data_IF_103665236833
#
_entry.id   IF_103665236833
#
_cell.length_a   1.000
_cell.length_b   1.000
_cell.length_c   1.000
_cell.angle_alpha   90.00
_cell.angle_beta   90.00
_cell.angle_gamma   90.00
#
_symmetry.space_group_name_H-M   'P 1'
#
loop_
_entity.id
_entity.type
_entity.pdbx_description
1 polymer ?
#
# COMPACT_ATOMS: atom_id res chain seq x y z
N UNK A 1 -42.31 55.43 3.86
CA UNK A 1 -41.38 54.15 3.08
C UNK A 1 -40.47 54.02 3.11
N UNK A 2 -39.79 52.96 4.39
CA UNK A 2 -39.02 53.22 4.46
C UNK A 2 -37.48 52.20 3.80
N UNK A 3 -36.49 52.61 3.51
CA UNK A 3 -35.55 52.40 3.12
C UNK A 3 -34.35 51.16 4.32
N UNK A 4 -34.84 49.84 3.64
CA UNK A 4 -33.75 48.99 4.27
C UNK A 4 -32.24 48.98 4.25
N UNK A 5 -31.67 49.71 4.85
CA UNK A 5 -29.96 49.34 4.87
C UNK A 5 -29.50 48.15 5.39
N UNK A 6 -28.55 47.39 4.17
CA UNK A 6 -28.45 46.29 5.19
C UNK A 6 -26.86 46.94 5.42
N UNK A 7 -26.62 45.73 6.57
CA UNK A 7 -25.33 46.22 7.19
C UNK A 7 -24.05 45.38 6.60
N UNK A 8 -23.20 45.44 5.82
CA UNK A 8 -22.35 44.97 5.88
C UNK A 8 -21.37 44.12 6.64
N UNK A 9 -21.25 43.03 7.18
CA UNK A 9 -19.81 42.58 8.02
C UNK A 9 -19.52 41.50 7.20
N UNK A 10 -17.99 42.18 7.28
CA UNK A 10 -16.95 41.29 6.97
C UNK A 10 -16.40 40.77 8.58
N UNK A 11 -15.87 39.27 8.25
CA UNK A 11 -15.20 38.86 9.22
C UNK A 11 -15.03 36.98 8.96
N UNK A 12 -14.04 36.84 8.79
CA UNK A 12 -13.01 35.81 9.16
C UNK A 12 -13.56 34.48 9.09
N UNK A 13 -13.69 33.43 8.04
CA UNK A 13 -12.67 32.11 8.10
C UNK A 13 -11.24 31.93 7.10
N UNK A 14 -10.37 33.18 7.33
CA UNK A 14 -9.41 32.74 6.43
C UNK A 14 -8.55 31.34 8.03
N UNK A 15 -9.46 30.28 7.91
CA UNK A 15 -8.65 29.08 8.77
C UNK A 15 -7.51 28.74 7.12
N UNK A 16 -6.25 29.20 7.37
CA UNK A 16 -5.25 28.90 6.82
C UNK A 16 -4.90 27.19 7.05
N UNK A 17 -5.51 26.39 5.67
CA UNK A 17 -5.48 24.94 5.69
C UNK A 17 -3.72 24.58 5.23
N UNK A 18 -3.41 24.44 6.35
CA UNK A 18 -2.26 24.27 6.70
C UNK A 18 -2.07 23.29 5.55
N UNK A 19 -0.73 23.11 4.60
CA UNK A 19 -0.98 21.79 3.57
C UNK A 19 -0.52 20.08 4.29
N UNK A 20 -1.07 19.27 4.33
CA UNK A 20 -0.90 18.29 5.00
C UNK A 20 0.60 17.80 5.13
N UNK A 21 1.20 17.23 5.90
CA UNK A 21 2.69 16.69 5.95
C UNK A 21 3.23 16.29 4.45
N UNK A 22 4.23 16.59 4.58
CA UNK A 22 4.50 16.03 3.57
C UNK A 22 4.93 14.69 3.73
N UNK A 23 4.67 13.29 2.57
CA UNK A 23 5.37 12.01 3.00
C UNK A 23 6.45 11.99 4.15
N UNK A 24 7.70 12.34 3.57
CA UNK A 24 8.49 12.47 4.49
C UNK A 24 8.12 12.79 6.25
N UNK A 25 7.79 13.70 6.40
CA UNK A 25 7.44 14.36 7.68
C UNK A 25 6.57 13.66 8.43
N UNK A 26 5.45 12.87 7.78
CA UNK A 26 4.38 12.08 8.46
C UNK A 26 5.25 10.58 8.48
N UNK A 27 6.25 10.13 8.28
CA UNK A 27 6.89 9.13 8.02
C UNK A 27 7.74 8.93 9.25
N UNK A 28 8.65 10.04 9.30
CA UNK A 28 9.76 10.86 10.31
C UNK A 28 8.99 10.80 11.92
N UNK A 29 7.17 11.67 11.71
CA UNK A 29 6.45 12.08 13.17
C UNK A 29 6.40 10.42 13.71
N UNK A 30 5.89 9.39 12.64
CA UNK A 30 5.24 8.10 12.98
C UNK A 30 6.45 7.63 13.76
N UNK A 31 7.73 7.16 13.39
CA UNK A 31 8.67 6.81 14.07
C UNK A 31 9.36 7.46 14.82
N UNK A 32 9.22 8.68 14.92
CA UNK A 32 9.95 9.69 16.18
C UNK A 32 8.85 9.32 17.48
N UNK A 33 7.81 9.60 16.82
CA UNK A 33 6.41 9.08 18.23
C UNK A 33 6.39 7.95 18.72
N UNK A 34 6.73 6.70 17.76
CA UNK A 34 6.71 5.15 18.73
C UNK A 34 8.05 5.17 18.97
N UNK A 35 9.25 6.18 19.05
CA UNK A 35 10.63 6.43 19.54
C UNK A 35 10.87 6.77 21.13
N UNK A 36 9.46 7.56 21.04
CA UNK A 36 9.02 8.33 22.51
C UNK A 36 9.50 7.15 23.94
N UNK A 37 9.15 5.83 23.67
CA UNK A 37 9.19 4.65 24.47
C UNK A 37 8.40 4.42 25.41
N UNK A 38 8.44 3.84 26.78
CA UNK A 38 7.45 3.51 27.07
C UNK A 38 6.39 4.53 27.62
N UNK A 39 6.60 6.01 27.48
CA UNK A 39 6.34 6.84 28.71
C UNK A 39 5.02 7.40 27.35
N UNK A 40 4.81 7.37 26.29
CA UNK A 40 4.44 7.88 25.09
C UNK A 40 2.49 8.23 25.63
N UNK A 41 2.19 7.56 26.39
CA UNK A 41 0.63 8.20 26.92
C UNK A 41 1.27 9.00 28.08
N UNK A 42 2.08 9.13 28.68
CA UNK A 42 2.70 10.67 29.53
C UNK A 42 2.86 11.60 28.20
N UNK A 43 3.30 11.75 27.32
CA UNK A 43 3.67 12.55 26.34
C UNK A 43 2.03 13.25 25.23
N UNK A 44 1.42 12.14 25.00
CA UNK A 44 -0.07 11.98 24.95
C UNK A 44 -0.59 13.48 25.90
N UNK A 45 -0.50 13.28 26.93
CA UNK A 45 -1.25 13.83 27.87
C UNK A 45 -0.70 15.30 28.44
N UNK A 46 0.65 15.42 28.12
CA UNK A 46 1.28 16.84 27.96
C UNK A 46 0.73 17.69 26.92
N UNK A 47 0.54 16.80 25.63
CA UNK A 47 -0.14 17.67 24.54
C UNK A 47 -1.48 17.84 24.42
N UNK A 48 -2.31 17.30 25.29
CA UNK A 48 -3.69 17.52 25.76
C UNK A 48 -4.17 18.96 26.58
N UNK A 49 -2.96 18.70 27.37
CA UNK A 49 -2.66 19.90 28.86
C UNK A 49 -2.37 20.98 28.01
N UNK A 50 -1.73 21.08 26.48
CA UNK A 50 -0.82 22.20 25.84
C UNK A 50 -1.67 22.42 24.97
N UNK A 51 -2.77 21.79 24.44
CA UNK A 51 -3.64 22.29 23.61
C UNK A 51 -3.66 21.98 22.45
N UNK A 52 -2.32 20.90 21.95
CA UNK A 52 -1.46 20.24 20.75
C UNK A 52 -1.89 19.35 20.41
N UNK A 53 -3.04 18.66 20.83
CA UNK A 53 -3.20 17.52 20.63
C UNK A 53 -4.00 16.68 19.32
N UNK A 54 -4.63 18.16 18.65
CA UNK A 54 -5.15 18.18 17.48
C UNK A 54 -4.12 18.01 16.59
N UNK A 55 -2.68 18.42 16.74
CA UNK A 55 -2.11 18.57 15.64
C UNK A 55 -1.54 17.08 15.74
N UNK A 56 -1.33 16.27 16.96
CA UNK A 56 -0.79 15.14 17.18
C UNK A 56 -1.68 14.40 16.26
N UNK A 57 -2.47 14.29 16.38
CA UNK A 57 -3.74 13.23 16.20
C UNK A 57 -3.96 13.59 14.36
N UNK A 58 -3.82 14.73 13.78
CA UNK A 58 -3.80 14.79 12.33
C UNK A 58 -2.20 14.58 11.62
N UNK A 59 -1.15 14.56 12.36
CA UNK A 59 0.22 14.03 11.90
C UNK A 59 0.01 12.37 11.76
N UNK A 60 -1.18 11.50 12.84
CA UNK A 60 -1.24 10.11 12.73
C UNK A 60 -1.97 9.93 11.94
N UNK A 61 -2.97 10.63 11.54
CA UNK A 61 -4.20 10.16 10.24
C UNK A 61 -2.95 10.11 9.05
N UNK A 62 -2.20 11.12 8.75
CA UNK A 62 -1.57 11.42 7.88
C UNK A 62 -0.68 9.88 7.56
N UNK A 63 0.07 9.85 8.71
CA UNK A 63 0.64 8.36 8.80
C UNK A 63 0.19 7.37 8.21
N UNK A 64 -0.66 7.42 8.99
CA UNK A 64 -1.44 5.49 8.29
C UNK A 64 -2.09 5.77 6.93
N UNK A 65 -2.84 6.78 6.34
CA UNK A 65 -2.68 7.78 5.27
C UNK A 65 -1.39 7.04 4.16
N UNK A 66 -0.26 7.60 4.98
CA UNK A 66 0.71 6.84 4.17
C UNK A 66 1.51 5.27 4.45
N UNK A 67 0.92 4.91 5.38
CA UNK A 67 0.71 3.48 5.14
C UNK A 67 -0.04 2.81 4.60
N UNK A 68 -1.12 3.11 4.05
CA UNK A 68 -1.90 2.42 3.46
C UNK A 68 -1.45 2.90 1.82
N UNK A 69 -0.46 3.40 1.10
CA UNK A 69 -0.13 3.65 -0.31
C UNK A 69 0.81 2.05 -0.43
N UNK A 70 1.60 1.61 0.08
CA UNK A 70 2.24 0.81 -0.55
C UNK A 70 2.13 -0.16 0.49
N UNK A 71 2.39 -1.41 0.23
CA UNK A 71 2.98 -2.53 1.15
C UNK A 71 4.52 -2.49 2.01
N UNK A 72 5.36 -1.70 1.54
CA UNK A 72 6.42 -1.40 1.92
C UNK A 72 6.30 -0.47 3.35
N UNK A 73 5.38 0.75 2.91
CA UNK A 73 5.41 1.63 3.65
C UNK A 73 3.83 1.35 5.18
N UNK A 74 3.75 0.16 4.78
CA UNK A 74 2.77 -0.10 5.72
C UNK A 74 3.70 -1.16 6.93
N UNK A 75 4.19 -2.46 6.16
CA UNK A 75 5.25 -2.69 6.77
C UNK A 75 5.98 -2.18 8.01
N UNK A 76 6.90 -1.08 7.39
CA UNK A 76 7.93 -0.08 8.20
C UNK A 76 6.74 0.73 9.27
N UNK A 77 5.80 1.10 9.20
CA UNK A 77 4.59 2.09 9.64
C UNK A 77 3.98 1.76 10.57
N UNK A 78 3.13 0.33 10.56
CA UNK A 78 1.84 -0.81 11.23
C UNK A 78 2.70 -0.54 12.41
N UNK A 79 3.87 -1.10 13.09
CA UNK A 79 4.21 -0.99 14.77
C UNK A 79 4.49 0.22 15.31
N UNK A 80 4.23 0.90 14.56
CA UNK A 80 4.41 2.30 15.08
C UNK A 80 2.98 2.47 15.22
N UNK A 81 2.24 2.16 14.74
CA UNK A 81 1.29 3.09 14.63
C UNK A 81 -0.19 2.32 15.94
N UNK A 82 0.25 0.71 15.69
CA UNK A 82 -0.27 0.12 16.74
C UNK A 82 0.27 0.58 17.97
N UNK A 83 2.01 0.89 18.09
CA UNK A 83 2.12 1.81 19.39
C UNK A 83 1.35 2.91 19.65
N UNK A 84 1.29 4.20 18.93
CA UNK A 84 0.38 5.03 18.91
C UNK A 84 -1.19 4.61 19.12
N UNK A 85 -2.17 4.02 18.32
CA UNK A 85 -2.85 3.25 18.70
C UNK A 85 -3.35 2.71 20.11
N UNK A 86 -2.51 2.01 20.52
CA UNK A 86 -2.65 1.59 22.19
C UNK A 86 -2.27 2.43 22.89
N UNK A 87 -1.49 3.64 23.04
CA UNK A 87 -1.43 4.32 23.31
C UNK A 87 -2.35 5.91 24.03
N UNK A 88 -3.46 6.14 23.01
CA UNK A 88 -4.40 6.46 22.14
C UNK A 88 -5.71 6.03 23.14
N UNK A 89 -5.50 4.97 23.08
CA UNK A 89 -6.81 3.46 23.69
C UNK A 89 -6.69 3.83 25.10
N UNK A 90 -5.41 4.13 25.95
CA UNK A 90 -5.48 3.86 27.55
C UNK A 90 -5.44 5.10 28.17
N UNK A 91 -5.71 6.36 27.11
CA UNK A 91 -5.70 7.67 27.95
C UNK A 91 -7.51 7.88 28.37
N UNK A 92 -6.91 8.77 29.77
CA UNK A 92 -8.59 8.54 30.41
C UNK A 92 -9.38 9.63 29.53
N UNK A 93 -9.52 9.98 28.51
CA UNK A 93 -10.14 10.54 27.63
C UNK A 93 -11.60 11.19 28.37
N UNK A 94 -11.95 10.65 29.17
CA UNK A 94 -13.22 11.27 30.32
C UNK A 94 -13.44 12.92 30.85
N UNK A 95 -11.65 13.33 31.17
CA UNK A 95 -11.31 14.78 31.52
C UNK A 95 -10.91 15.68 29.85
N UNK A 96 -11.30 15.44 28.95
CA UNK A 96 -10.63 16.10 27.78
C UNK A 96 -11.97 16.64 27.85
N UNK A 97 -12.57 17.98 26.56
CA UNK A 97 -13.41 18.40 25.99
C UNK A 97 -13.83 17.28 25.09
N UNK A 98 -15.18 17.02 25.06
CA UNK A 98 -16.14 16.46 23.64
C UNK A 98 -15.42 16.32 22.27
N UNK A 99 -15.03 17.60 22.22
CA UNK A 99 -14.24 17.49 20.59
C UNK A 99 -13.03 16.59 20.56
N UNK A 100 -12.02 16.92 21.44
CA UNK A 100 -10.61 16.27 21.52
C UNK A 100 -11.56 14.39 21.77
N UNK A 101 -12.22 14.02 22.64
CA UNK A 101 -12.79 13.06 22.86
C UNK A 101 -13.51 12.09 21.40
N UNK A 102 -14.17 13.04 21.04
CA UNK A 102 -14.52 12.26 19.65
C UNK A 102 -13.50 12.21 18.39
N UNK A 103 -12.47 14.15 18.59
CA UNK A 103 -11.18 13.46 17.17
C UNK A 103 -10.24 12.16 17.91
N UNK A 104 -10.16 11.47 18.83
CA UNK A 104 -9.09 10.65 19.60
C UNK A 104 -10.08 9.35 19.12
N UNK A 105 -11.13 9.46 18.87
CA UNK A 105 -11.85 7.92 19.05
C UNK A 105 -11.84 8.08 17.52
N UNK A 106 -11.98 8.82 16.84
CA UNK A 106 -12.21 8.81 15.05
C UNK A 106 -10.69 8.46 14.83
N UNK A 107 -9.83 8.67 15.37
CA UNK A 107 -7.97 7.85 15.21
C UNK A 107 -8.29 6.43 15.78
N UNK A 108 -8.50 6.94 16.29
CA UNK A 108 -8.60 5.12 17.12
C UNK A 108 -8.69 4.21 15.95
N UNK A 109 -10.62 4.66 15.93
CA UNK A 109 -10.94 3.56 15.23
C UNK A 109 -10.25 3.68 13.31
N UNK A 110 -10.17 4.80 13.16
CA UNK A 110 -9.04 4.53 11.57
C UNK A 110 -7.78 3.68 11.87
N UNK A 111 -7.36 3.74 13.09
CA UNK A 111 -6.22 2.89 13.13
C UNK A 111 -6.33 1.40 13.76
N UNK A 112 -7.46 1.35 14.12
CA UNK A 112 -8.11 -0.34 14.05
C UNK A 112 -8.36 -0.93 12.73
N UNK A 113 -9.17 0.38 12.37
CA UNK A 113 -9.87 -0.33 10.72
C UNK A 113 -8.26 -0.79 9.51
N UNK A 114 -7.42 0.26 10.07
CA UNK A 114 -5.82 0.19 9.00
C UNK A 114 -5.14 -1.50 9.61
N UNK A 115 -4.80 -1.24 11.14
CA UNK A 115 -4.44 -2.26 11.66
C UNK A 115 -4.82 -3.72 11.55
N UNK A 116 -6.49 -3.93 11.66
CA UNK A 116 -7.18 -5.08 11.20
C UNK A 116 -7.63 -4.95 9.88
N UNK A 117 -7.19 -4.29 8.93
CA UNK A 117 -7.45 -4.45 7.86
C UNK A 117 -5.86 -5.57 7.54
N UNK A 118 -5.18 -5.51 8.38
CA UNK A 118 -3.99 -6.86 7.82
C UNK A 118 -4.93 -8.25 7.89
N UNK A 119 -5.73 -8.54 7.04
CA UNK A 119 -6.17 -9.75 6.95
C UNK A 119 -6.67 -10.31 5.51
N UNK A 120 -6.29 -11.38 5.21
CA UNK A 120 -5.41 -11.39 4.20
C UNK A 120 -4.82 -10.31 3.58
N UNK A 121 -3.64 -9.97 3.00
CA UNK A 121 -3.29 -9.81 1.64
C UNK A 121 -4.24 -10.55 0.51
N UNK A 122 -4.91 -9.93 -0.13
CA UNK A 122 -5.05 -10.64 -1.43
C UNK A 122 -4.61 -11.61 -1.93
N UNK A 123 -4.47 -12.74 -1.01
CA UNK A 123 -3.67 -13.86 -1.34
C UNK A 123 -3.92 -14.44 -3.02
N UNK A 124 -2.76 -13.99 -4.06
CA UNK A 124 -2.82 -15.14 -4.73
C UNK A 124 -3.02 -16.14 -5.03
N UNK A 125 -4.71 -16.54 -5.91
CA UNK A 125 -5.11 -17.87 -5.60
C UNK A 125 -4.15 -18.75 -5.68
N UNK A 126 -4.64 -20.09 -4.90
CA UNK A 126 -3.61 -21.30 -4.97
C UNK A 126 -2.60 -21.41 -4.37
N UNK A 127 -2.57 -20.69 -3.00
CA UNK A 127 -2.02 -20.31 -1.63
C UNK A 127 -0.79 -19.76 -1.71
N UNK A 128 -0.48 -18.35 -2.96
CA UNK A 128 0.18 -17.64 -2.68
C UNK A 128 1.26 -18.09 -3.68
N UNK A 129 2.14 -17.33 -4.35
CA UNK A 129 3.42 -17.46 -5.34
C UNK A 129 4.26 -18.46 -5.27
N UNK A 130 4.28 -18.53 -3.91
CA UNK A 130 5.34 -19.92 -3.72
C UNK A 130 5.00 -21.68 -3.92
N UNK A 131 3.16 -21.20 -3.80
CA UNK A 131 2.59 -22.57 -4.43
C UNK A 131 2.53 -22.67 -5.85
N UNK A 132 2.71 -21.46 -6.16
CA UNK A 132 2.81 -21.55 -7.73
C UNK A 132 4.49 -22.06 -8.00
N UNK A 133 5.61 -21.33 -7.55
CA UNK A 133 6.70 -22.22 -8.08
C UNK A 133 6.61 -23.47 -7.66
N UNK A 134 6.34 -23.84 -6.75
CA UNK A 134 6.16 -25.41 -6.16
C UNK A 134 5.47 -26.18 -7.37
N UNK A 135 4.15 -25.58 -7.69
CA UNK A 135 3.75 -26.27 -9.28
C UNK A 135 4.45 -26.02 -10.12
N UNK A 136 5.75 -25.44 -10.78
CA UNK A 136 6.77 -25.20 -11.93
C UNK A 136 5.92 -23.77 -12.19
N UNK A 137 6.03 -23.44 -11.91
CA UNK A 137 6.39 -21.91 -12.17
C UNK A 137 7.63 -21.47 -11.97
N UNK A 138 7.79 -20.03 -12.06
CA UNK A 138 9.46 -19.20 -12.09
C UNK A 138 9.12 -17.60 -11.96
N UNK A 139 7.57 -17.00 -11.49
CA UNK A 139 7.68 -15.86 -10.96
C UNK A 139 8.55 -15.35 -10.10
N UNK A 140 8.44 -15.80 -8.93
CA UNK A 140 9.42 -15.45 -7.80
C UNK A 140 10.87 -15.81 -8.04
N UNK A 141 11.06 -16.83 -8.59
CA UNK A 141 12.96 -16.71 -8.78
C UNK A 141 13.07 -16.14 -9.80
N UNK A 142 12.70 -15.52 -10.71
CA UNK A 142 12.88 -14.79 -12.17
C UNK A 142 12.76 -13.22 -11.71
N UNK A 143 11.57 -12.88 -11.24
CA UNK A 143 11.19 -11.40 -11.29
C UNK A 143 10.79 -10.89 -10.20
N UNK A 144 10.61 -11.31 -8.94
CA UNK A 144 11.05 -10.29 -7.35
C UNK A 144 12.27 -10.66 -6.84
N UNK A 145 12.41 -9.19 -6.12
CA UNK A 145 14.10 -8.58 -5.81
C UNK A 145 15.25 -8.53 -6.75
N UNK A 146 15.21 -8.42 -7.82
CA UNK A 146 16.17 -8.59 -8.64
C UNK A 146 16.70 -7.07 -8.63
N UNK A 147 18.15 -6.96 -8.52
CA UNK A 147 18.56 -5.88 -8.64
C UNK A 147 18.68 -4.94 -10.09
N UNK A 148 18.77 -4.09 -10.14
CA UNK A 148 18.94 -2.92 -11.04
C UNK A 148 20.38 -3.71 -12.23
N UNK A 149 21.30 -3.95 -11.54
CA UNK A 149 22.78 -4.70 -11.99
C UNK A 149 22.02 -5.55 -12.56
N UNK A 150 21.31 -6.91 -11.99
CA UNK A 150 20.94 -8.28 -12.28
C UNK A 150 20.37 -7.86 -13.70
N UNK A 151 19.40 -6.90 -13.43
CA UNK A 151 18.37 -6.87 -15.06
C UNK A 151 19.14 -6.40 -15.93
N UNK A 152 20.24 -5.49 -15.77
CA UNK A 152 20.92 -5.22 -16.80
C UNK A 152 22.19 -6.60 -17.21
N UNK A 153 22.78 -7.30 -16.28
CA UNK A 153 23.27 -8.38 -16.89
C UNK A 153 22.52 -9.56 -17.64
N UNK A 154 21.13 -9.85 -16.97
CA UNK A 154 20.40 -10.34 -17.51
C UNK A 154 19.97 -9.98 -19.11
N UNK A 155 19.55 -8.92 -19.77
CA UNK A 155 19.48 -8.38 -20.95
C UNK A 155 20.52 -8.44 -21.65
N UNK A 156 21.60 -8.19 -21.14
CA UNK A 156 23.08 -8.33 -22.08
C UNK A 156 23.07 -9.91 -22.11
N UNK A 157 23.04 -11.13 -21.18
CA UNK A 157 23.43 -12.44 -21.03
C UNK A 157 22.32 -13.04 -21.93
N UNK A 158 21.31 -12.37 -22.23
CA UNK A 158 19.97 -13.63 -22.61
C UNK A 158 19.17 -12.80 -23.89
N UNK A 159 18.83 -13.53 -24.75
CA UNK A 159 17.84 -13.20 -26.23
C UNK A 159 16.54 -12.57 -25.59
N UNK A 160 17.02 -11.54 -25.15
CA UNK A 160 15.07 -10.85 -24.24
C UNK A 160 15.46 -9.37 -24.69
N UNK A 161 14.32 -8.76 -24.69
CA UNK A 161 14.19 -7.42 -25.04
C UNK A 161 14.75 -6.35 -23.88
N UNK A 162 14.05 -6.68 -23.01
CA UNK A 162 13.94 -6.21 -21.79
C UNK A 162 13.67 -7.48 -20.44
N UNK A 163 14.42 -7.19 -18.89
CA UNK A 163 14.31 -8.03 -18.34
C UNK A 163 13.59 -7.03 -17.10
N UNK A 164 12.53 -7.45 -16.11
CA UNK A 164 12.02 -6.86 -15.59
C UNK A 164 11.84 -7.25 -13.90
N UNK A 165 11.48 -6.95 -12.42
CA UNK A 165 11.11 -7.47 -11.11
C UNK A 165 10.37 -6.80 -10.59
N UNK A 166 9.60 -7.23 -9.88
CA UNK A 166 8.92 -6.63 -8.72
C UNK A 166 10.01 -5.97 -7.56
N UNK A 167 9.71 -5.20 -6.90
CA UNK A 167 11.10 -4.86 -5.68
C UNK A 167 10.50 -5.92 -4.76
N UNK A 168 9.71 -6.72 -4.06
CA UNK A 168 9.77 -7.64 -3.33
C UNK A 168 8.86 -8.56 -3.88
N UNK A 169 8.44 -9.39 -2.75
CA UNK A 169 7.64 -10.58 -2.53
C UNK A 169 6.50 -10.32 -2.23
N UNK A 170 5.81 -9.61 -1.30
CA UNK A 170 4.85 -8.68 -1.26
C UNK A 170 3.77 -8.09 -2.00
N UNK A 171 4.60 -7.11 -2.44
CA UNK A 171 4.46 -6.25 -3.89
C UNK A 171 3.62 -7.09 -5.31
N UNK A 172 5.07 -8.20 -5.20
CA UNK A 172 4.30 -9.68 -6.14
C UNK A 172 3.13 -10.06 -5.80
N UNK A 173 2.80 -10.64 -4.85
CA UNK A 173 1.65 -11.08 -4.43
C UNK A 173 0.47 -10.18 -4.68
N UNK A 174 0.81 -8.99 -4.30
CA UNK A 174 -0.42 -8.04 -3.98
C UNK A 174 -0.50 -7.33 -5.56
N UNK A 175 0.00 -6.77 -6.91
CA UNK A 175 -0.09 -6.59 -7.86
C UNK A 175 -0.55 -7.98 -8.71
N UNK A 176 -0.28 -9.42 -8.54
CA UNK A 176 -0.22 -10.17 -9.10
C UNK A 176 -2.27 -11.02 -8.70
N UNK A 177 -2.38 -10.46 -7.38
CA UNK A 177 -4.03 -10.77 -6.80
C UNK A 177 -4.94 -9.92 -7.59
N UNK A 178 -4.28 -8.88 -7.64
CA UNK A 178 -5.34 -7.51 -8.22
C UNK A 178 -5.21 -7.98 -9.94
N UNK A 179 -4.22 -8.52 -10.72
CA UNK A 179 -4.52 -8.58 -11.49
C UNK A 179 -5.33 -9.58 -12.19
N UNK A 180 -5.39 -10.86 -10.88
CA UNK A 180 -6.48 -12.24 -11.05
C UNK A 180 -7.70 -11.39 -11.31
N UNK A 181 -8.14 -10.94 -10.41
CA UNK A 181 -9.52 -10.31 -9.33
C UNK A 181 -9.79 -9.17 -10.42
N UNK A 182 -9.32 -8.46 -11.48
CA UNK A 182 -9.79 -7.51 -12.64
C UNK A 182 -9.83 -8.26 -13.40
N UNK A 183 -9.30 -9.48 -13.83
CA UNK A 183 -9.87 -10.80 -15.03
C UNK A 183 -10.69 -11.69 -14.37
N UNK A 184 -11.30 -11.71 -13.73
CA UNK A 184 -11.57 -12.97 -12.77
C UNK A 184 -12.60 -13.83 -14.03
N UNK A 185 -13.66 -12.61 -14.44
CA UNK A 185 -14.63 -13.43 -15.79
C UNK A 185 -14.13 -14.34 -16.48
N UNK A 186 -12.79 -13.52 -17.44
CA UNK A 186 -11.98 -13.57 -18.18
C UNK A 186 -11.15 -15.61 -17.84
N UNK A 187 -11.04 -15.52 -16.50
CA UNK A 187 -10.21 -16.75 -16.21
C UNK A 187 -11.04 -17.25 -15.81
N UNK A 188 -12.44 -17.35 -15.37
CA UNK A 188 -13.33 -18.37 -15.49
C UNK A 188 -13.91 -19.03 -16.75
N UNK A 189 -13.91 -17.70 -17.68
CA UNK A 189 -14.53 -17.97 -19.20
C UNK A 189 -13.52 -19.39 -19.79
N UNK A 190 -12.11 -19.02 -19.26
CA UNK A 190 -11.14 -19.62 -19.87
C UNK A 190 -10.56 -21.09 -19.28
N UNK A 191 -11.47 -21.55 -18.19
CA UNK A 191 -10.99 -22.59 -17.46
C UNK A 191 -12.42 -23.28 -17.86
N UNK A 192 -13.66 -23.04 -18.45
CA UNK A 192 -14.40 -23.29 -18.60
C UNK A 192 -14.58 -23.61 -20.16
N UNK A 193 -13.29 -23.80 -20.75
CA UNK A 193 -13.07 -24.57 -22.09
C UNK A 193 -12.52 -23.67 -23.03
N UNK A 194 -12.97 -22.05 -22.73
CA UNK A 194 -12.76 -21.06 -23.85
C UNK A 194 -10.82 -20.47 -23.71
N UNK A 195 -10.51 -20.52 -25.25
CA UNK A 195 -8.80 -20.58 -25.50
C UNK A 195 -8.27 -21.37 -25.82
N UNK A 196 -7.15 -21.92 -25.53
CA UNK A 196 -6.24 -22.58 -25.60
C UNK A 196 -5.26 -22.54 -24.34
N UNK A 197 -4.35 -23.95 -23.93
CA UNK A 197 -4.19 -24.18 -22.52
C UNK A 197 -3.36 -23.30 -22.14
N UNK A 198 -3.10 -21.90 -22.32
CA UNK A 198 -2.38 -20.94 -21.59
C UNK A 198 -3.19 -19.50 -21.81
N UNK A 199 -3.46 -18.78 -20.57
CA UNK A 199 -4.13 -17.29 -20.57
C UNK A 199 -3.14 -16.33 -20.66
N UNK A 200 -3.16 -15.12 -21.41
CA UNK A 200 -1.90 -14.02 -20.90
C UNK A 200 -2.92 -12.93 -20.32
N UNK A 201 -2.68 -12.61 -19.08
CA UNK A 201 -3.86 -10.95 -18.83
C UNK A 201 -2.26 -10.14 -18.23
N UNK A 202 -2.97 -8.94 -18.15
CA UNK A 202 -2.42 -7.98 -18.29
C UNK A 202 -3.35 -6.88 -17.22
N UNK A 203 -2.88 -6.05 -16.48
CA UNK A 203 -2.94 -4.88 -15.99
C UNK A 203 -1.92 -3.88 -15.69
N UNK A 204 -2.88 -2.45 -15.67
CA UNK A 204 -1.87 -0.90 -15.40
C UNK A 204 -2.45 -0.85 -14.14
N UNK A 205 -1.45 0.05 -13.41
CA UNK A 205 -1.88 0.16 -12.05
C UNK A 205 -1.10 2.30 -12.07
N UNK A 206 -1.90 2.95 -11.09
CA UNK A 206 -0.91 3.78 -10.80
C UNK A 206 0.14 4.33 -10.27
N UNK A 207 0.21 3.23 -9.13
CA UNK A 207 1.65 3.09 -8.27
C UNK A 207 2.54 2.09 -9.53
N UNK A 208 3.76 2.20 -8.88
CA UNK A 208 4.96 1.01 -9.48
C UNK A 208 4.87 0.10 -9.67
N UNK A 209 5.03 -0.74 -10.11
CA UNK A 209 4.62 -2.03 -10.10
C UNK A 209 5.96 -2.94 -9.98
N UNK A 210 7.19 -2.03 -10.20
CA UNK A 210 8.68 -2.48 -10.21
C UNK A 210 9.63 -1.62 -11.35
N UNK A 211 10.54 -2.44 -11.27
CA UNK A 211 11.61 -1.91 -12.21
C UNK A 211 12.14 -2.65 -13.55
N UNK A 212 12.00 -2.36 -14.57
CA UNK A 212 12.55 -2.90 -15.82
C UNK A 212 14.30 -2.10 -16.53
N UNK A 213 14.90 -2.65 -17.27
CA UNK A 213 15.76 -2.56 -17.99
C UNK A 213 15.38 -2.73 -18.66
N UNK A 214 15.29 -1.85 -20.22
CA UNK A 214 15.40 -2.19 -21.68
C UNK A 214 16.96 -2.67 -22.33
N UNK A 215 17.43 -3.86 -23.67
CA UNK A 215 18.20 -3.76 -24.10
C UNK A 215 19.11 -2.73 -24.17
N UNK A 216 20.31 -2.47 -24.04
CA UNK A 216 20.78 -1.38 -24.53
C UNK A 216 20.96 -0.47 -23.56
N UNK A 217 20.08 -0.72 -22.78
CA UNK A 217 19.87 0.54 -21.57
C UNK A 217 20.86 0.21 -20.41
N UNK A 218 21.46 0.65 -19.57
CA UNK A 218 22.59 0.72 -18.14
C UNK A 218 22.28 1.05 -17.38
N UNK A 219 20.61 1.60 -16.83
CA UNK A 219 19.41 1.84 -15.68
C UNK A 219 17.97 1.25 -15.31
N UNK A 220 17.92 1.47 -14.80
CA UNK A 220 16.45 0.80 -14.49
C UNK A 220 15.42 1.36 -14.93
N UNK A 221 14.11 2.00 -14.90
CA UNK A 221 13.24 2.54 -14.99
C UNK A 221 11.87 1.99 -14.47
N UNK A 222 11.20 2.57 -13.54
CA UNK A 222 9.95 2.45 -12.99
C UNK A 222 8.91 2.49 -14.07
N UNK A 223 8.29 0.94 -13.85
CA UNK A 223 6.97 0.27 -15.04
C UNK A 223 5.69 0.11 -14.11
N UNK A 224 4.56 0.36 -14.82
CA UNK A 224 3.34 0.48 -13.92
C UNK A 224 2.05 -0.67 -14.55
N UNK A 225 2.73 -1.58 -14.88
CA UNK A 225 1.88 -2.85 -15.27
C UNK A 225 2.38 -4.30 -15.12
N UNK A 226 1.47 -5.04 -15.32
CA UNK A 226 1.55 -6.21 -14.77
C UNK A 226 1.58 -7.38 -15.72
N UNK A 227 1.89 -8.20 -16.59
CA UNK A 227 1.28 -9.39 -17.14
C UNK A 227 2.00 -10.29 -16.49
N UNK A 228 0.53 -11.35 -16.71
CA UNK A 228 0.28 -12.87 -16.42
C UNK A 228 0.45 -13.82 -16.97
N UNK A 229 1.11 -14.53 -16.92
CA UNK A 229 0.93 -16.13 -17.39
C UNK A 229 0.25 -17.23 -17.21
N UNK A 230 -1.07 -17.46 -17.04
CA UNK A 230 -1.58 -18.89 -16.16
C UNK A 230 -1.63 -19.76 -17.13
N UNK A 231 -1.57 -20.68 -17.09
CA UNK A 231 -1.46 -22.67 -17.76
C UNK A 231 -2.68 -23.19 -17.03
N UNK A 232 -3.30 -23.83 -17.88
CA UNK A 232 -4.34 -25.28 -16.77
C UNK A 232 -3.89 -26.24 -16.52
N UNK A 233 -3.96 -26.48 -15.05
CA UNK A 233 -2.92 -27.35 -14.32
C UNK A 233 -4.09 -27.78 -13.34
N UNK A 234 -3.86 -29.21 -13.16
CA UNK A 234 -4.47 -29.97 -11.77
C UNK A 234 -3.00 -30.31 -10.44
N UNK A 235 -2.59 -29.47 -10.50
CA UNK A 235 -1.87 -28.93 -9.70
C UNK A 235 -1.60 -28.43 -8.52
N UNK A 236 -2.87 -27.31 -8.42
CA UNK A 236 -3.46 -26.93 -7.60
C UNK A 236 -5.07 -26.72 -7.28
N UNK A 237 -5.92 -26.71 -6.56
CA UNK A 237 -7.10 -26.88 -6.75
C UNK A 237 -7.90 -25.97 -6.86
N UNK A 238 -7.51 -25.09 -7.89
CA UNK A 238 -7.80 -23.72 -8.33
C UNK A 238 -7.78 -23.42 -10.08
N UNK A 239 -7.32 -25.42 -10.28
CA UNK A 239 -7.90 -25.64 -12.20
C UNK A 239 -6.62 -24.68 -12.89
N UNK A 240 -6.02 -24.15 -12.20
CA UNK A 240 -4.72 -23.34 -13.11
C UNK A 240 -3.40 -23.08 -12.14
N UNK A 241 -2.62 -22.77 -12.56
CA UNK A 241 -0.96 -22.35 -11.90
C UNK A 241 -0.87 -21.37 -13.00
N UNK A 242 0.50 -20.62 -11.91
CA UNK A 242 0.97 -19.26 -12.72
C UNK A 242 2.32 -19.63 -12.99
N UNK A 243 2.59 -19.38 -14.41
CA UNK A 243 4.07 -19.99 -15.55
C UNK A 243 4.49 -18.94 -15.00
N UNK A 244 4.70 -17.53 -15.37
CA UNK A 244 4.69 -16.49 -14.92
C UNK A 244 4.30 -15.20 -14.95
N UNK A 245 4.84 -14.25 -14.10
CA UNK A 245 4.60 -12.54 -14.55
C UNK A 245 5.43 -11.97 -13.68
N UNK A 246 5.45 -10.85 -14.31
CA UNK A 246 6.46 -9.72 -14.40
C UNK A 246 5.81 -8.27 -14.85
N UNK A 247 6.51 -7.17 -14.16
CA UNK A 247 6.46 -6.10 -13.92
C UNK A 247 6.91 -5.83 -15.92
N UNK A 248 6.09 -4.61 -16.15
CA UNK A 248 5.94 -4.35 -17.88
C UNK A 248 5.61 -2.77 -18.42
N UNK A 249 6.20 -2.23 -19.52
CA UNK A 249 6.07 -1.07 -19.91
C UNK A 249 4.52 -1.69 -20.44
N UNK A 250 3.79 -0.62 -20.45
CA UNK A 250 2.65 -1.11 -21.34
C UNK A 250 2.55 -1.13 -22.46
#
# INVERSE_FOLDING_TARGET
MDAIAAPSTSSYLDGCLRPPPSAHDAHSFALDAASAGPDLGGHIAELADEGRLGEFLDQTRAAAGLAGQTPFLREQLDPALGVIRDALSGLDASQLPRTEQEAIADVVALLDAHLEGSEPTAQVPGGGLQAHEDAGGHLIERHVGKSEQWLVDRVSNSNISAASSFRDLPEAEYFVSETIAEHQDRVDAWLDGKGGNRLVIDSSFDASTGISVGRGETSAEDVFSVKLVLERSDRLDIGYRIVTGYPSAP
#
